data_IF_951177054166
#
_entry.id   IF_951177054166
#
_cell.length_a   1.000
_cell.length_b   1.000
_cell.length_c   1.000
_cell.angle_alpha   90.00
_cell.angle_beta   90.00
_cell.angle_gamma   90.00
#
_symmetry.space_group_name_H-M   'P 1'
#
loop_
_entity.id
_entity.type
_entity.pdbx_description
1 polymer ?
#
# COMPACT_ATOMS: atom_id res chain seq x y z
N UNK A 1 -19.68 -44.26 -18.92
CA UNK A 1 -19.99 -43.21 -19.25
C UNK A 1 -19.12 -41.83 -19.29
N UNK A 2 -19.01 -41.72 -20.58
CA UNK A 2 -17.72 -40.58 -20.83
C UNK A 2 -18.40 -39.14 -19.65
N UNK A 3 -17.60 -38.72 -19.14
CA UNK A 3 -18.43 -37.33 -18.78
C UNK A 3 -18.25 -36.31 -19.69
N UNK A 4 -18.57 -35.61 -20.27
CA UNK A 4 -18.84 -34.53 -21.26
C UNK A 4 -18.48 -33.41 -20.35
N UNK A 5 -17.93 -32.42 -20.31
CA UNK A 5 -16.67 -30.98 -19.76
C UNK A 5 -18.07 -29.90 -20.31
N UNK A 6 -18.78 -29.97 -19.37
CA UNK A 6 -19.28 -28.82 -19.19
C UNK A 6 -18.80 -27.22 -19.52
N UNK A 7 -18.97 -26.74 -20.62
CA UNK A 7 -17.84 -25.58 -20.67
C UNK A 7 -19.14 -24.29 -20.94
N UNK A 8 -19.36 -23.17 -20.01
CA UNK A 8 -20.28 -22.17 -20.47
C UNK A 8 -19.08 -20.72 -20.70
N UNK A 9 -19.31 -19.73 -21.25
CA UNK A 9 -18.59 -18.75 -21.54
C UNK A 9 -19.47 -17.44 -21.87
N UNK A 10 -19.12 -16.32 -20.50
CA UNK A 10 -20.52 -15.03 -20.79
C UNK A 10 -19.72 -14.44 -20.66
N UNK A 11 -19.51 -12.98 -21.25
CA UNK A 11 -18.83 -11.60 -21.18
C UNK A 11 -20.31 -10.49 -20.41
N UNK A 12 -19.34 -9.62 -19.57
CA UNK A 12 -19.94 -8.56 -18.66
C UNK A 12 -19.03 -7.50 -19.12
N UNK A 13 -19.99 -6.31 -19.60
CA UNK A 13 -19.13 -5.07 -19.46
C UNK A 13 -19.58 -4.16 -18.42
N UNK A 14 -19.18 -3.43 -17.43
CA UNK A 14 -20.08 -2.45 -16.57
C UNK A 14 -20.50 -1.15 -17.44
N UNK A 15 -21.62 -0.71 -17.77
CA UNK A 15 -21.58 0.70 -18.01
C UNK A 15 -20.59 2.06 -17.13
N UNK A 16 -20.65 1.44 -15.94
CA UNK A 16 -19.60 2.22 -15.08
C UNK A 16 -18.49 1.97 -14.39
N UNK A 17 -17.62 2.31 -14.06
CA UNK A 17 -16.06 1.87 -13.20
C UNK A 17 -16.33 2.65 -12.03
N UNK A 18 -17.04 2.21 -11.10
CA UNK A 18 -17.48 3.26 -9.35
C UNK A 18 -16.20 2.86 -8.96
N UNK A 19 -14.97 4.00 -8.24
CA UNK A 19 -14.12 3.61 -7.86
C UNK A 19 -14.27 2.89 -5.84
N UNK A 20 -13.38 2.18 -6.20
CA UNK A 20 -13.12 1.81 -4.36
C UNK A 20 -12.77 2.38 -3.70
N UNK A 21 -12.97 2.93 -2.04
CA UNK A 21 -12.34 3.81 -1.45
C UNK A 21 -11.58 3.01 -0.19
N UNK A 22 -10.49 3.98 0.38
CA UNK A 22 -9.97 3.48 1.36
C UNK A 22 -9.46 4.84 2.61
N UNK A 23 -9.43 4.87 3.73
CA UNK A 23 -8.93 5.56 4.62
C UNK A 23 -8.13 4.85 5.38
N UNK A 24 -6.61 5.17 5.47
CA UNK A 24 -5.80 4.46 6.57
C UNK A 24 -4.82 5.73 7.18
N UNK A 25 -4.60 4.58 8.42
CA UNK A 25 -3.94 5.91 9.44
C UNK A 25 -2.63 5.05 9.75
N UNK A 26 -1.55 5.46 9.71
CA UNK A 26 -0.68 5.17 10.22
C UNK A 26 -0.15 5.78 11.84
N UNK A 27 0.65 5.07 12.69
CA UNK A 27 1.26 5.38 13.87
C UNK A 27 2.96 5.10 13.38
N UNK A 28 3.60 5.87 14.02
CA UNK A 28 4.88 6.04 13.78
C UNK A 28 5.80 6.18 14.80
N UNK A 29 7.30 5.98 15.04
CA UNK A 29 7.89 6.52 16.19
C UNK A 29 9.35 6.99 15.13
N UNK A 30 9.52 7.92 15.57
CA UNK A 30 11.13 8.12 14.94
C UNK A 30 11.94 8.92 15.73
N UNK A 31 12.81 8.31 15.62
CA UNK A 31 14.67 8.80 16.90
C UNK A 31 15.08 10.47 16.01
N UNK A 32 14.89 10.73 17.05
CA UNK A 32 15.21 12.10 16.50
C UNK A 32 16.84 12.42 16.61
N UNK A 33 17.65 11.51 17.08
CA UNK A 33 18.75 11.71 16.77
C UNK A 33 19.36 11.17 15.68
N UNK A 34 18.86 9.66 14.91
CA UNK A 34 19.22 8.94 14.25
C UNK A 34 18.24 9.49 12.83
N UNK A 35 17.21 9.91 13.21
CA UNK A 35 16.21 9.58 11.70
C UNK A 35 15.60 8.68 11.57
N UNK A 36 15.65 7.79 12.25
CA UNK A 36 15.18 6.17 11.74
C UNK A 36 13.88 6.14 12.25
N UNK A 37 12.67 5.66 11.23
CA UNK A 37 11.40 5.80 11.61
C UNK A 37 11.04 4.16 11.20
N UNK A 38 10.36 4.08 12.53
CA UNK A 38 9.17 2.76 12.84
C UNK A 38 8.31 2.89 12.83
N UNK A 39 7.16 2.08 11.99
CA UNK A 39 5.92 2.15 11.90
C UNK A 39 4.90 0.94 12.65
N UNK A 40 4.67 1.48 13.70
CA UNK A 40 4.15 0.59 14.99
C UNK A 40 3.16 -0.01 14.53
N UNK A 41 1.49 0.34 13.99
CA UNK A 41 0.44 0.32 13.44
C UNK A 41 0.01 1.18 12.24
N UNK A 42 -0.70 -0.05 11.82
CA UNK A 42 -1.28 1.00 10.64
C UNK A 42 -3.14 0.28 10.37
N UNK A 43 -3.92 1.31 10.72
CA UNK A 43 -5.06 0.73 10.50
C UNK A 43 -5.94 0.97 9.05
N UNK A 44 -6.76 0.30 8.46
CA UNK A 44 -7.36 1.24 7.66
C UNK A 44 -9.10 0.34 7.14
N UNK A 45 -10.12 1.48 6.32
CA UNK A 45 -10.61 1.12 6.44
C UNK A 45 -11.39 1.08 4.50
N UNK A 46 -11.59 0.24 4.28
CA UNK A 46 -11.67 -0.28 3.00
C UNK A 46 -13.04 -0.21 2.41
N UNK A 47 -13.71 0.15 1.36
CA UNK A 47 -14.81 -0.07 0.78
C UNK A 47 -14.65 -0.22 -0.66
N UNK A 48 -14.73 -1.81 -0.86
CA UNK A 48 -15.00 -2.40 -2.11
C UNK A 48 -16.33 -2.86 -2.70
N UNK A 49 -17.10 -2.00 -2.32
CA UNK A 49 -18.55 -3.22 -2.29
C UNK A 49 -18.74 -4.36 -1.59
N UNK A 50 -19.81 -5.06 -2.32
CA UNK A 50 -19.86 -6.33 -1.32
C UNK A 50 -18.33 -6.72 -0.91
N UNK A 51 -17.92 -7.49 -0.17
CA UNK A 51 -16.42 -8.64 0.47
C UNK A 51 -17.20 -9.33 -0.29
N UNK A 52 -16.90 -10.19 -1.67
CA UNK A 52 -17.41 -11.56 -2.12
C UNK A 52 -16.65 -12.38 -1.14
N UNK A 53 -15.11 -12.62 -0.61
CA UNK A 53 -14.62 -13.56 0.36
C UNK A 53 -13.57 -12.75 1.39
N UNK A 54 -14.01 -12.60 2.17
CA UNK A 54 -13.61 -11.65 3.59
C UNK A 54 -11.85 -11.49 3.64
N UNK A 55 -11.77 -12.94 4.16
CA UNK A 55 -10.15 -13.80 3.99
C UNK A 55 -9.43 -13.10 2.68
N UNK A 56 -9.76 -13.32 1.56
CA UNK A 56 -9.16 -13.22 0.60
C UNK A 56 -8.70 -11.53 0.05
N UNK A 57 -9.87 -10.51 0.51
CA UNK A 57 -9.98 -9.46 0.77
C UNK A 57 -8.94 -8.38 1.65
N UNK A 58 -8.91 -9.12 2.80
CA UNK A 58 -8.02 -8.87 3.93
C UNK A 58 -6.87 -9.30 3.77
N UNK A 59 -6.07 -10.90 2.98
CA UNK A 59 -4.73 -10.54 2.28
C UNK A 59 -4.42 -9.69 1.41
N UNK A 60 -5.44 -9.87 0.61
CA UNK A 60 -5.05 -8.70 -0.98
C UNK A 60 -5.17 -7.39 0.58
N UNK A 61 -5.47 -6.66 1.15
CA UNK A 61 -5.71 -5.10 1.38
C UNK A 61 -4.16 -5.08 2.19
N UNK A 62 -3.77 -6.25 3.49
CA UNK A 62 -2.96 -6.27 4.23
C UNK A 62 -1.29 -6.29 3.18
N UNK A 63 -1.00 -6.83 2.12
CA UNK A 63 -0.30 -7.11 1.40
C UNK A 63 -0.11 -5.86 0.20
N UNK A 64 -1.33 -4.97 0.10
CA UNK A 64 -1.18 -3.95 -0.13
C UNK A 64 -0.79 -2.96 0.09
N UNK A 65 -0.90 -2.76 1.98
CA UNK A 65 -0.45 -1.75 2.49
C UNK A 65 0.76 -1.79 2.80
N UNK A 66 1.43 -3.34 3.26
CA UNK A 66 2.79 -3.90 3.04
C UNK A 66 3.40 -3.24 2.04
N UNK A 67 3.08 -3.39 1.09
CA UNK A 67 3.97 -2.89 -0.24
C UNK A 67 4.54 -1.39 -0.55
N UNK A 68 2.80 -0.54 0.27
CA UNK A 68 2.69 0.58 0.22
C UNK A 68 4.27 1.48 1.47
N UNK A 69 3.95 0.45 2.66
CA UNK A 69 5.14 0.41 3.73
C UNK A 69 6.64 0.71 3.04
N UNK A 70 6.74 -0.48 2.11
CA UNK A 70 7.97 -0.35 1.53
C UNK A 70 8.45 0.72 0.24
N UNK A 71 7.41 1.33 -0.70
CA UNK A 71 7.95 2.27 -1.23
C UNK A 71 7.85 3.79 -0.23
N UNK A 72 7.21 3.33 0.95
CA UNK A 72 7.53 4.98 1.49
C UNK A 72 8.77 4.68 2.32
N UNK A 73 9.55 3.59 2.21
CA UNK A 73 10.49 3.48 3.63
C UNK A 73 11.67 3.30 3.05
N UNK A 74 11.73 2.06 1.96
CA UNK A 74 12.69 1.34 1.87
C UNK A 74 12.85 0.93 0.50
N UNK A 75 11.97 0.71 -0.43
CA UNK A 75 12.22 0.49 -1.95
C UNK A 75 12.44 1.87 -2.58
N UNK A 76 13.71 1.54 -3.51
CA UNK A 76 14.25 2.41 -4.65
C UNK A 76 15.00 1.92 -5.88
N UNK A 77 14.92 2.42 -6.95
CA UNK A 77 15.66 2.30 -7.43
C UNK A 77 16.65 3.06 -8.20
N UNK A 78 17.70 2.78 -8.15
CA UNK A 78 18.55 4.17 -8.56
C UNK A 78 20.11 3.65 -9.67
N UNK A 79 20.12 4.85 -10.21
CA UNK A 79 20.81 4.34 -11.51
C UNK A 79 21.79 4.85 -11.57
N UNK A 80 22.70 4.89 -12.25
CA UNK A 80 24.55 5.88 -12.45
C UNK A 80 24.29 6.57 -13.24
N UNK A 81 25.14 7.68 -13.28
CA UNK A 81 25.41 8.87 -14.21
C UNK A 81 25.14 7.89 -15.84
N UNK A 82 25.62 6.87 -16.06
CA UNK A 82 25.64 6.23 -17.29
C UNK A 82 24.40 5.49 -17.66
N UNK A 83 23.50 5.66 -16.63
CA UNK A 83 21.84 4.90 -16.79
C UNK A 83 21.68 3.44 -16.46
N UNK A 84 23.10 3.02 -15.16
CA UNK A 84 22.84 1.40 -15.42
C UNK A 84 22.18 1.70 -13.71
N UNK A 85 21.68 0.85 -13.78
CA UNK A 85 20.74 0.65 -12.20
C UNK A 85 21.84 -0.04 -11.47
N UNK A 86 21.78 0.05 -10.51
CA UNK A 86 22.44 -0.11 -8.82
C UNK A 86 22.19 -0.81 -8.60
N UNK A 87 21.11 -1.28 -8.02
CA UNK A 87 19.85 -2.29 -6.68
C UNK A 87 19.80 -2.88 -8.14
N UNK A 88 20.31 -4.20 -8.43
CA UNK A 88 19.72 -4.95 -9.21
C UNK A 88 19.55 -6.48 -8.76
N UNK A 89 19.30 -6.16 -7.49
CA UNK A 89 18.85 -7.86 -6.57
C UNK A 89 18.29 -7.53 -5.23
N UNK A 90 17.57 -8.24 -5.02
CA UNK A 90 17.64 -8.37 -3.24
C UNK A 90 18.22 -8.10 -1.99
N UNK A 91 19.45 -8.28 -2.08
CA UNK A 91 21.07 -7.77 -1.79
C UNK A 91 20.46 -6.23 -1.52
N UNK A 92 20.35 -5.48 -2.36
CA UNK A 92 20.28 -3.97 -2.87
C UNK A 92 19.13 -3.49 -2.82
N UNK A 93 18.25 -3.82 -3.31
CA UNK A 93 16.69 -3.90 -3.48
C UNK A 93 16.23 -3.86 -1.90
N UNK A 94 15.55 -3.15 -0.91
CA UNK A 94 15.45 -3.42 -0.16
C UNK A 94 13.77 -3.26 0.14
N UNK A 95 13.19 -4.44 0.26
CA UNK A 95 11.73 -5.06 0.67
C UNK A 95 11.45 -5.24 1.74
N UNK A 96 10.19 -4.73 2.50
CA UNK A 96 10.07 -5.08 3.90
C UNK A 96 9.78 -6.32 4.06
N UNK A 97 10.78 -6.86 5.05
CA UNK A 97 10.79 -7.88 5.71
C UNK A 97 9.82 -8.28 6.71
N UNK A 98 9.60 -9.50 7.48
CA UNK A 98 8.75 -9.81 8.42
C UNK A 98 9.06 -8.72 9.38
N UNK A 99 10.46 -8.56 10.13
CA UNK A 99 10.32 -7.72 11.11
C UNK A 99 10.24 -6.38 10.85
N UNK A 100 10.09 -5.57 9.72
CA UNK A 100 9.59 -4.32 9.14
C UNK A 100 8.38 -4.06 9.17
N UNK A 101 7.30 -5.36 8.94
CA UNK A 101 5.89 -4.89 9.03
C UNK A 101 5.51 -4.57 10.23
N UNK A 102 4.59 -3.39 10.66
CA UNK A 102 3.83 -3.25 11.67
C UNK A 102 2.51 -4.54 12.40
N UNK A 103 1.69 -3.50 13.06
CA UNK A 103 0.53 -4.29 13.08
C UNK A 103 -0.23 -3.67 11.91
N UNK A 104 -0.78 -5.20 10.86
CA UNK A 104 -1.88 -4.11 10.18
C UNK A 104 -3.24 -4.57 10.58
N UNK A 105 -4.04 -3.79 10.56
CA UNK A 105 -5.69 -3.82 11.00
C UNK A 105 -6.56 -2.92 9.69
N UNK A 106 -7.35 -4.13 9.16
CA UNK A 106 -7.77 -4.09 8.02
C UNK A 106 -9.59 -4.42 8.37
N UNK A 107 -10.67 -2.88 8.09
CA UNK A 107 -11.98 -3.29 8.47
C UNK A 107 -12.71 -3.24 7.04
N UNK A 108 -13.53 -3.66 6.59
CA UNK A 108 -14.42 -3.35 5.20
C UNK A 108 -15.45 -2.55 5.68
N UNK A 109 -15.80 -1.43 4.76
CA UNK A 109 -17.27 -1.03 4.83
C UNK A 109 -17.88 -1.91 3.91
N UNK A 110 -19.66 -2.03 4.47
CA UNK A 110 -20.38 -2.83 3.48
C UNK A 110 -21.36 -1.74 2.77
N UNK A 111 -21.11 -1.56 1.52
CA UNK A 111 -21.67 -1.24 0.95
C UNK A 111 -21.76 -1.91 -0.37
N UNK A 112 -22.72 -1.48 -1.26
CA UNK A 112 -23.30 -1.87 -2.57
C UNK A 112 -23.47 -1.33 -3.89
N UNK A 113 -22.67 -2.05 -4.95
CA UNK A 113 -22.45 -1.11 -6.08
C UNK A 113 -23.33 -1.88 -7.24
N UNK A 114 -24.37 -1.21 -7.52
CA UNK A 114 -25.36 -1.80 -8.51
C UNK A 114 -24.58 -2.16 -9.84
N UNK A 115 -24.13 -1.76 -10.07
CA UNK A 115 -22.92 -1.97 -11.61
C UNK A 115 -22.11 -2.76 -11.56
N UNK A 116 -22.01 -2.92 -10.20
CA UNK A 116 -20.78 -4.63 -9.73
C UNK A 116 -21.09 -5.99 -9.87
N UNK A 117 -20.24 -6.32 -10.05
CA UNK A 117 -20.84 -8.44 -9.85
C UNK A 117 -21.21 -8.50 -8.53
N UNK A 118 -22.34 -8.85 -8.50
CA UNK A 118 -22.77 -9.16 -6.96
C UNK A 118 -22.67 -7.94 -6.41
N UNK A 119 -22.65 -6.66 -6.29
CA UNK A 119 -22.34 -5.45 -5.50
C UNK A 119 -21.01 -5.12 -4.93
N UNK A 120 -19.97 -5.70 -6.22
CA UNK A 120 -18.68 -5.70 -5.50
C UNK A 120 -17.97 -4.50 -6.72
N UNK A 121 -16.74 -3.87 -5.88
CA UNK A 121 -16.35 -2.91 -6.87
C UNK A 121 -14.25 -3.79 -6.35
N UNK A 122 -13.84 -2.94 -7.15
CA UNK A 122 -12.15 -2.87 -6.88
C UNK A 122 -11.90 -3.09 -5.76
N UNK A 123 -10.40 -3.68 -5.17
CA UNK A 123 -9.94 -3.92 -4.66
C UNK A 123 -8.42 -3.95 -4.17
N UNK A 124 -7.82 -4.39 -5.87
CA UNK A 124 -6.79 -4.06 -6.01
C UNK A 124 -5.49 -3.36 -5.98
N UNK A 125 -5.72 -2.93 -5.88
CA UNK A 125 -5.00 -1.21 -6.07
C UNK A 125 -4.81 -0.05 -5.18
N UNK A 126 -6.08 -0.01 -4.98
CA UNK A 126 -7.13 0.91 -3.72
C UNK A 126 -6.22 0.84 -1.96
N UNK A 127 -5.80 -0.21 -2.03
CA UNK A 127 -4.73 -0.99 -0.77
C UNK A 127 -3.72 -0.43 -0.81
N UNK A 128 -3.15 0.15 -1.73
CA UNK A 128 -1.55 0.89 -1.85
C UNK A 128 -1.69 1.91 -1.97
N UNK A 129 -2.99 2.70 -2.04
CA UNK A 129 -2.81 4.33 -2.39
C UNK A 129 -2.27 5.07 -0.87
N UNK A 130 -2.94 4.73 0.10
CA UNK A 130 -2.97 5.66 1.36
C UNK A 130 -1.47 5.17 2.28
N UNK A 131 -0.98 4.31 2.09
CA UNK A 131 0.04 4.10 3.01
C UNK A 131 1.41 5.09 3.21
N UNK A 132 1.66 5.29 1.85
CA UNK A 132 2.69 6.57 1.51
C UNK A 132 2.81 7.75 2.15
N UNK A 133 1.03 7.94 1.85
CA UNK A 133 0.83 9.51 2.54
C UNK A 133 0.26 9.66 3.67
N UNK A 134 0.08 8.68 4.67
CA UNK A 134 -0.46 8.06 5.90
C UNK A 134 0.95 8.16 6.55
N UNK A 135 1.75 7.21 6.39
CA UNK A 135 3.58 7.52 6.74
C UNK A 135 3.68 9.08 6.81
N UNK A 136 4.00 9.86 5.56
CA UNK A 136 4.64 10.98 5.91
C UNK A 136 3.81 11.75 5.92
N UNK A 137 2.41 12.04 6.13
CA UNK A 137 1.95 13.23 7.57
C UNK A 137 2.12 12.40 8.87
N UNK A 138 2.22 11.48 9.49
CA UNK A 138 2.44 10.96 10.60
C UNK A 138 3.84 11.38 11.23
N UNK A 139 4.78 11.22 9.82
CA UNK A 139 6.16 11.54 10.13
C UNK A 139 6.22 12.97 10.52
N UNK A 140 5.67 13.56 9.68
CA UNK A 140 5.46 15.10 9.98
C UNK A 140 4.92 15.57 10.67
N UNK A 141 3.44 14.89 11.60
CA UNK A 141 3.60 15.23 12.89
C UNK A 141 4.34 15.08 13.92
N UNK A 142 5.09 14.19 13.73
CA UNK A 142 6.49 13.79 14.65
C UNK A 142 7.20 14.81 14.72
N UNK A 143 7.86 14.93 13.91
CA UNK A 143 8.88 15.43 13.62
C UNK A 143 8.94 17.30 13.04
N UNK A 144 7.69 17.48 12.55
CA UNK A 144 7.79 18.91 11.81
C UNK A 144 8.37 19.12 10.46
N UNK A 145 8.59 17.62 10.14
CA UNK A 145 9.50 18.07 8.53
C UNK A 145 9.01 17.19 7.40
N UNK A 146 8.50 17.84 6.80
CA UNK A 146 7.52 17.33 5.37
C UNK A 146 8.68 16.92 4.18
N UNK A 147 8.70 15.52 3.97
CA UNK A 147 9.02 15.07 2.99
C UNK A 147 8.21 14.69 1.83
N UNK A 148 8.25 14.82 0.73
CA UNK A 148 7.89 15.09 -0.43
C UNK A 148 8.30 13.82 -1.42
N UNK A 149 9.67 13.52 -1.48
CA UNK A 149 9.90 12.51 -2.27
C UNK A 149 10.04 10.68 -1.65
N UNK A 150 10.32 10.30 -2.42
CA UNK A 150 10.19 9.16 -1.85
C UNK A 150 11.05 7.98 -2.24
N UNK A 151 11.94 7.16 -1.46
CA UNK A 151 11.33 6.81 0.20
C UNK A 151 11.84 8.03 0.93
N UNK A 152 11.41 8.21 2.28
CA UNK A 152 11.57 8.63 3.20
C UNK A 152 12.49 7.76 4.09
N UNK A 153 13.63 8.60 3.21
CA UNK A 153 15.07 8.31 4.34
C UNK A 153 15.28 8.73 5.57
N UNK A 154 15.98 8.43 7.05
CA UNK A 154 16.44 8.92 7.85
C UNK A 154 17.20 10.63 7.94
N UNK A 155 18.16 10.34 6.77
CA UNK A 155 18.66 11.19 6.19
C UNK A 155 17.78 12.64 6.03
N UNK A 156 16.78 12.68 5.18
CA UNK A 156 15.58 13.62 4.56
C UNK A 156 14.96 14.13 5.96
N UNK A 157 14.67 13.08 6.81
CA UNK A 157 14.00 13.43 8.08
C UNK A 157 15.08 14.12 8.82
N UNK A 158 16.25 14.34 8.94
CA UNK A 158 17.44 14.82 10.04
C UNK A 158 18.06 16.01 9.35
N UNK A 159 18.19 16.13 7.85
CA UNK A 159 18.62 17.29 7.37
C UNK A 159 17.62 18.81 7.11
N UNK A 160 16.08 18.00 7.25
CA UNK A 160 14.88 18.89 6.78
C UNK A 160 14.62 19.41 5.49
N UNK A 161 15.97 18.60 4.82
CA UNK A 161 15.35 18.83 3.36
C UNK A 161 14.75 17.83 2.68
N UNK A 162 14.12 18.63 1.21
CA UNK A 162 13.23 17.93 0.23
C UNK A 162 14.48 18.00 -0.93
N UNK A 163 14.98 16.87 -1.69
CA UNK A 163 15.60 16.78 -2.49
C UNK A 163 15.11 17.74 -3.58
N UNK A 164 15.43 18.61 -4.12
CA UNK A 164 15.71 19.79 -5.20
C UNK A 164 15.87 19.14 -6.58
#
# INVERSE_FOLDING_TARGET
>A
GIAKALIASDSHMSPTSPPPFMVGIAEVDVDKLTGEIKVHDYVSVVDCGTVINPNLARVQAEGGIVQGIGMALSEDITYSNEGKMRNRNFLQYKLPTRVDVPSVRVAFESSYEDNGPFGAKSIGEVVINTPTSAIASAIKHATGVQVRTLPITAEKVLLGKEDE
#
